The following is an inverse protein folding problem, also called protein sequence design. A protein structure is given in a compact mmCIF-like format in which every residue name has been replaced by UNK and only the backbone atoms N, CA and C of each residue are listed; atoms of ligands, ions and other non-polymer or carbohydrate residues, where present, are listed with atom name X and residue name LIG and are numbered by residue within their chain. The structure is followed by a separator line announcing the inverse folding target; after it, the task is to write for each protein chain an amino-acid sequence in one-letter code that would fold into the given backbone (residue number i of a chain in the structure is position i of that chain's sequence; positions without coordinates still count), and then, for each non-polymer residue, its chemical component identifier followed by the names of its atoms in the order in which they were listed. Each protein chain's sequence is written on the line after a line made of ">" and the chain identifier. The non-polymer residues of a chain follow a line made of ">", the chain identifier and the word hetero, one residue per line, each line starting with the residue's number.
data_IF_094760917428
#
_entry.id   IF_094760917428
#
_cell.length_a   1.000
_cell.length_b   1.000
_cell.length_c   1.000
_cell.angle_alpha   90.00
_cell.angle_beta   90.00
_cell.angle_gamma   90.00
#
_symmetry.space_group_name_H-M   'P 1'
#
loop_
_entity.id
_entity.type
_entity.pdbx_description
1 polymer ?
#
# COMPACT_ATOMS: atom_id res chain seq x y z
N UNK A 1 -10.02 -18.80 -10.63
CA UNK A 1 -9.94 -17.62 -11.41
C UNK A 1 -9.61 -16.16 -10.33
N UNK A 2 -8.19 -15.50 -10.91
CA UNK A 2 -7.52 -14.23 -10.14
C UNK A 2 -8.12 -13.13 -10.77
N UNK A 3 -9.20 -12.27 -10.55
CA UNK A 3 -10.12 -10.68 -10.97
C UNK A 3 -8.73 -9.93 -10.67
N UNK A 4 -8.14 -9.20 -11.49
CA UNK A 4 -7.04 -8.15 -11.05
C UNK A 4 -7.68 -6.82 -11.88
N UNK A 5 -7.44 -5.68 -11.28
CA UNK A 5 -8.35 -4.38 -11.90
C UNK A 5 -7.06 -3.56 -11.56
N UNK A 6 -7.15 -2.27 -12.28
CA UNK A 6 -6.11 -1.25 -12.80
C UNK A 6 -6.59 -0.16 -11.96
N UNK A 7 -6.54 0.59 -10.74
CA UNK A 7 -6.94 1.76 -9.97
C UNK A 7 -6.21 3.10 -10.34
N UNK A 8 -6.54 4.18 -10.78
CA UNK A 8 -5.98 4.98 -10.86
C UNK A 8 -6.29 5.71 -9.27
N UNK A 9 -5.06 5.67 -8.52
CA UNK A 9 -5.07 6.23 -7.11
C UNK A 9 -4.69 7.64 -6.76
N UNK A 10 -4.89 8.16 -5.65
CA UNK A 10 -4.82 9.45 -5.04
C UNK A 10 -3.79 9.10 -3.85
N UNK A 11 -2.74 9.15 -3.67
CA UNK A 11 -1.98 8.71 -2.28
C UNK A 11 -1.87 9.97 -2.10
N UNK A 12 -2.76 10.43 -0.63
CA UNK A 12 -2.23 11.76 0.25
C UNK A 12 -1.51 11.36 1.92
N UNK A 13 -0.60 11.55 2.14
CA UNK A 13 -0.02 11.84 3.39
C UNK A 13 0.44 13.56 4.03
N UNK A 14 -0.10 14.11 4.90
CA UNK A 14 -0.14 15.14 5.61
C UNK A 14 -0.53 16.11 3.87
N UNK A 15 0.44 17.33 3.85
CA UNK A 15 0.55 18.04 2.67
C UNK A 15 1.45 17.61 1.14
N UNK A 16 1.08 15.86 1.17
CA UNK A 16 2.43 15.23 0.12
C UNK A 16 0.81 14.33 -0.53
N UNK A 17 1.08 14.44 -1.81
CA UNK A 17 -0.27 13.78 -2.72
C UNK A 17 1.03 13.26 -3.99
N UNK A 18 0.78 11.92 -4.19
CA UNK A 18 0.79 11.58 -5.36
C UNK A 18 -0.23 10.43 -6.18
N UNK A 19 -0.23 10.23 -7.54
CA UNK A 19 -1.01 10.16 -8.41
C UNK A 19 -0.16 8.69 -8.96
N UNK A 20 -0.87 7.62 -8.42
CA UNK A 20 0.07 6.13 -9.32
C UNK A 20 -1.30 5.29 -10.18
N UNK A 21 -0.85 4.29 -10.54
CA UNK A 21 -1.65 2.83 -11.34
C UNK A 21 -1.20 2.37 -9.88
N UNK A 22 -2.25 1.54 -9.02
CA UNK A 22 -2.74 0.60 -8.71
C UNK A 22 -3.01 -0.73 -9.00
N UNK A 23 -2.53 -1.89 -9.22
CA UNK A 23 -3.36 -3.27 -9.35
C UNK A 23 -4.09 -3.89 -8.36
N UNK A 24 -4.66 -3.42 -7.64
CA UNK A 24 -5.92 -4.44 -6.78
C UNK A 24 -5.95 -6.21 -7.56
N UNK A 25 -5.80 -6.94 -6.62
CA UNK A 25 -5.87 -8.30 -7.26
C UNK A 25 -6.77 -8.98 -6.34
N UNK A 26 -6.97 -10.25 -6.31
CA UNK A 26 -7.91 -11.00 -5.44
C UNK A 26 -6.40 -12.43 -4.96
N UNK A 27 -5.31 -11.98 -5.00
CA UNK A 27 -4.49 -13.03 -4.76
C UNK A 27 -3.67 -12.50 -3.09
N UNK A 28 -3.77 -11.05 -3.05
CA UNK A 28 -3.75 -10.84 -1.99
C UNK A 28 -4.42 -9.93 -0.91
N UNK A 29 -4.91 -11.24 0.64
CA UNK A 29 -6.36 -10.93 1.12
C UNK A 29 -6.12 -10.19 2.61
N UNK A 30 -6.58 -9.73 2.93
CA UNK A 30 -6.35 -8.73 4.39
C UNK A 30 -7.70 -8.38 5.05
N UNK A 31 -7.79 -8.38 5.91
CA UNK A 31 -9.18 -8.28 6.64
C UNK A 31 -9.97 -6.62 6.56
N UNK A 32 -8.63 -5.59 6.20
CA UNK A 32 -9.19 -4.21 6.39
C UNK A 32 -8.33 -4.09 4.83
N UNK A 33 -8.73 -2.95 4.56
CA UNK A 33 -8.18 -2.34 2.55
C UNK A 33 -6.58 -2.26 3.39
N UNK A 34 -6.10 -2.91 2.00
CA UNK A 34 -4.38 -2.36 2.90
C UNK A 34 -3.90 -2.17 1.16
N UNK A 35 -2.86 -0.86 1.02
CA UNK A 35 -2.09 -0.55 0.02
C UNK A 35 -0.95 -1.12 0.38
N UNK A 36 -0.18 -1.91 -0.46
CA UNK A 36 1.27 -1.71 -0.77
C UNK A 36 2.11 -0.69 -1.82
N UNK A 37 2.85 -0.11 -1.35
CA UNK A 37 3.32 1.03 -2.03
C UNK A 37 4.93 0.59 -2.33
N UNK A 38 5.79 1.04 -3.40
CA UNK A 38 7.16 0.93 -3.47
C UNK A 38 8.05 1.93 -2.74
N UNK A 39 9.35 1.33 -2.25
CA UNK A 39 10.07 2.39 -1.41
C UNK A 39 10.31 3.55 -2.27
N UNK A 40 10.19 3.86 -3.48
CA UNK A 40 10.36 5.06 -4.14
C UNK A 40 9.16 5.81 -3.68
N UNK A 41 7.94 5.61 -3.82
CA UNK A 41 6.74 6.10 -3.43
C UNK A 41 6.51 6.59 -1.71
N UNK A 42 7.39 5.38 -1.27
CA UNK A 42 7.32 6.09 0.23
C UNK A 42 8.61 7.13 0.40
N UNK A 43 9.41 7.08 -0.29
CA UNK A 43 10.20 8.08 -0.05
C UNK A 43 9.78 9.10 -0.62
N UNK A 44 9.13 9.74 -1.63
CA UNK A 44 8.28 10.74 -2.03
C UNK A 44 6.97 11.38 -1.07
N UNK A 45 6.37 10.18 -0.54
CA UNK A 45 5.50 10.49 0.41
C UNK A 45 6.44 10.80 1.81
N UNK A 46 7.05 10.37 2.42
CA UNK A 46 8.31 10.92 3.33
C UNK A 46 7.57 10.08 4.78
N UNK A 47 7.65 8.50 4.33
CA UNK A 47 7.39 7.83 4.93
C UNK A 47 8.39 6.48 4.83
N UNK A 48 9.55 7.16 3.93
CA UNK A 48 10.86 6.69 4.11
C UNK A 48 11.79 7.35 4.40
N UNK A 49 13.39 7.01 5.36
CA UNK A 49 12.79 5.84 6.40
C UNK A 49 11.93 5.75 7.30
N UNK A 50 11.41 4.66 7.74
CA UNK A 50 10.47 4.32 8.78
C UNK A 50 10.63 4.72 9.98
N UNK A 51 9.52 5.62 10.16
CA UNK A 51 9.98 6.28 12.04
C UNK A 51 9.13 5.26 12.83
N UNK A 52 7.62 5.36 12.59
CA UNK A 52 6.53 4.81 13.23
C UNK A 52 5.88 3.62 12.51
N UNK A 53 6.58 2.71 11.67
CA UNK A 53 6.07 1.64 10.88
C UNK A 53 6.71 0.64 11.88
N UNK A 54 5.81 -0.59 11.83
CA UNK A 54 5.79 -1.79 12.54
C UNK A 54 6.66 -3.15 11.31
N UNK A 55 8.04 -3.54 11.17
CA UNK A 55 8.49 -4.18 10.42
C UNK A 55 7.49 -5.40 10.38
N UNK A 56 7.30 -6.06 9.18
CA UNK A 56 6.54 -7.43 9.00
C UNK A 56 7.44 -8.41 8.28
N UNK A 57 7.22 -10.02 8.08
CA UNK A 57 7.39 -10.28 6.81
C UNK A 57 6.16 -11.17 6.52
N UNK A 58 6.28 -10.61 5.41
CA UNK A 58 4.65 -11.11 3.72
C UNK A 58 5.12 -12.08 3.08
N UNK A 59 4.65 -14.13 3.48
CA UNK A 59 4.75 -14.69 2.42
C UNK A 59 3.79 -13.87 1.42
N UNK A 60 4.98 -14.46 0.41
CA UNK A 60 4.77 -14.02 -1.14
C UNK A 60 4.76 -15.48 -1.94
N UNK A 61 4.20 -15.24 -3.28
CA UNK A 61 4.71 -16.66 -3.95
C UNK A 61 5.95 -16.10 -4.52
N UNK A 62 6.76 -15.35 -4.71
CA UNK A 62 8.58 -15.29 -4.54
C UNK A 62 9.06 -15.25 -3.28
N UNK A 63 8.56 -15.52 -2.02
CA UNK A 63 9.61 -15.63 -0.59
C UNK A 63 9.28 -14.76 0.37
N UNK A 64 9.56 -14.77 1.47
CA UNK A 64 8.95 -14.11 1.97
C UNK A 64 9.57 -12.45 1.59
N UNK A 65 8.90 -11.31 1.84
CA UNK A 65 9.16 -10.00 1.97
C UNK A 65 9.13 -9.12 2.83
N UNK A 66 10.11 -8.38 3.39
CA UNK A 66 10.02 -7.93 4.70
C UNK A 66 9.28 -6.21 4.14
N UNK A 67 8.45 -5.71 4.68
CA UNK A 67 7.74 -4.93 4.83
C UNK A 67 7.28 -3.97 6.18
N UNK A 68 6.71 -2.54 5.60
CA UNK A 68 6.70 -1.40 7.00
C UNK A 68 5.73 -1.37 6.98
N UNK A 69 4.67 -1.47 8.07
CA UNK A 69 3.41 -1.78 8.25
C UNK A 69 2.92 -0.01 8.74
N UNK A 70 2.53 0.73 8.16
CA UNK A 70 1.43 1.36 9.17
C UNK A 70 0.43 1.33 9.32
N UNK A 71 -0.26 1.07 10.99
CA UNK A 71 -1.89 0.88 11.67
C UNK A 71 -1.92 2.44 11.47
N UNK A 72 -2.97 2.59 10.20
CA UNK A 72 -4.00 3.62 9.99
C UNK A 72 -5.22 3.08 8.57
N UNK A 73 -5.94 3.56 9.69
CA UNK A 73 -7.18 3.09 8.75
C UNK A 73 -7.53 4.44 7.42
N UNK A 74 -6.67 3.89 6.74
CA UNK A 74 -6.85 4.63 5.35
C UNK A 74 -8.46 4.88 4.52
N UNK A 75 -8.47 6.02 5.27
CA UNK A 75 -9.62 6.33 4.34
C UNK A 75 -10.01 6.54 2.79
N UNK A 76 -10.47 5.63 2.31
CA UNK A 76 -10.71 5.65 0.78
C UNK A 76 -11.45 6.66 0.87
N UNK A 77 -11.71 7.36 -0.13
CA UNK A 77 -12.83 8.46 -0.59
C UNK A 77 -13.69 7.65 -1.84
N UNK A 78 -14.31 7.74 -2.37
CA UNK A 78 -15.43 7.28 -3.79
C UNK A 78 -15.12 5.55 -3.92
N UNK A 79 -15.41 4.99 -3.12
CA UNK A 79 -15.93 3.72 -2.96
C UNK A 79 -17.41 3.59 -2.55
N UNK A 80 -17.76 4.15 -4.36
CA UNK A 80 -19.54 3.69 -4.00
C UNK A 80 -19.65 3.13 -5.74
#
# INVERSE_FOLDING_TARGET
>A
MSTAVRLKLRIRIGNKAIETIALLNSGFEAPTPQLLIPISIAKALGLWPPEDAIEVTLETAGGPLKAWFYPRKSFCQGCG
#
